data_IF_500818817068
#
_entry.id   IF_500818817068
#
_cell.length_a   1.000
_cell.length_b   1.000
_cell.length_c   1.000
_cell.angle_alpha   90.00
_cell.angle_beta   90.00
_cell.angle_gamma   90.00
#
_symmetry.space_group_name_H-M   'P 1'
#
loop_
_entity.id
_entity.type
_entity.pdbx_description
1 polymer ?
#
# COMPACT_ATOMS: atom_id res chain seq x y z
N UNK A 1 13.22 -6.74 -3.42
CA UNK A 1 14.53 -6.20 -3.84
C UNK A 1 14.99 -6.47 -5.24
N UNK A 2 15.80 -7.76 -5.29
CA UNK A 2 16.33 -8.65 -6.23
C UNK A 2 16.16 -8.07 -7.61
N UNK A 3 14.64 -8.22 -8.32
CA UNK A 3 13.82 -8.55 -8.61
C UNK A 3 13.58 -7.05 -9.62
N UNK A 4 13.90 -5.78 -8.45
CA UNK A 4 13.63 -4.63 -9.20
C UNK A 4 14.64 -3.84 -9.43
N UNK A 5 15.85 -4.12 -8.80
CA UNK A 5 17.29 -3.49 -9.03
C UNK A 5 17.42 -3.69 -10.59
N UNK A 6 17.31 -5.53 -10.76
CA UNK A 6 17.85 -6.27 -11.97
C UNK A 6 17.31 -5.54 -13.18
N UNK A 7 16.17 -4.39 -12.92
CA UNK A 7 15.67 -3.90 -14.29
C UNK A 7 16.07 -2.60 -14.84
N UNK A 8 17.22 -2.32 -14.29
CA UNK A 8 18.10 -0.91 -14.74
C UNK A 8 17.42 0.18 -14.41
N UNK A 9 15.89 0.04 -13.27
CA UNK A 9 15.09 1.49 -13.37
C UNK A 9 15.57 2.28 -11.91
N UNK A 10 16.20 1.83 -10.97
CA UNK A 10 16.65 1.97 -9.95
C UNK A 10 18.38 1.92 -10.14
N UNK A 11 19.15 3.37 -9.40
CA UNK A 11 20.46 2.64 -9.17
C UNK A 11 21.10 1.85 -8.09
N UNK A 12 20.38 1.91 -6.71
CA UNK A 12 20.55 1.53 -5.39
C UNK A 12 19.04 0.76 -5.07
N UNK A 13 19.73 0.40 -4.01
CA UNK A 13 18.68 -0.08 -2.78
C UNK A 13 19.02 -0.06 -1.62
N UNK A 14 18.78 0.27 -1.10
CA UNK A 14 18.48 -0.07 0.92
C UNK A 14 17.70 -0.24 1.77
N UNK A 15 18.23 -1.18 2.72
CA UNK A 15 17.54 -1.62 3.57
C UNK A 15 18.00 -1.82 5.10
N UNK A 16 17.54 -1.52 6.26
CA UNK A 16 17.40 -2.03 7.60
C UNK A 16 18.82 -2.63 7.98
N UNK A 17 20.04 -2.57 8.26
CA UNK A 17 20.81 -3.26 8.62
C UNK A 17 21.91 -3.61 7.55
N UNK A 18 21.64 -3.13 6.06
CA UNK A 18 22.46 -3.51 4.71
C UNK A 18 22.83 -1.76 4.34
N UNK A 19 22.41 -1.32 4.75
CA UNK A 19 22.75 0.50 4.34
C UNK A 19 22.48 0.65 2.60
N UNK A 20 23.32 1.38 1.69
CA UNK A 20 22.98 1.33 0.20
C UNK A 20 23.78 0.09 -0.78
N UNK A 21 23.01 -0.45 -1.61
CA UNK A 21 23.41 -1.07 -1.88
C UNK A 21 22.86 -1.01 -3.71
N UNK A 22 24.27 -0.68 -4.40
CA UNK A 22 23.93 -0.79 -6.29
C UNK A 22 23.45 -2.04 -7.01
N UNK A 23 24.18 -3.24 -6.32
CA UNK A 23 23.53 -4.19 -6.69
C UNK A 23 22.56 -5.66 -6.22
N UNK A 24 22.16 -6.12 -6.84
CA UNK A 24 21.25 -6.99 -6.30
C UNK A 24 22.00 -8.42 -5.65
N UNK A 25 23.38 -8.52 -6.51
CA UNK A 25 24.50 -9.65 -5.64
C UNK A 25 25.24 -8.76 -4.26
N UNK A 26 25.40 -7.69 -3.66
CA UNK A 26 25.55 -6.77 -2.76
C UNK A 26 24.40 -7.21 -1.47
N UNK A 27 23.66 -7.40 -2.30
CA UNK A 27 22.44 -7.48 -0.89
C UNK A 27 22.76 -8.45 0.04
N UNK A 28 23.35 -8.91 1.09
CA UNK A 28 23.98 -9.96 1.68
C UNK A 28 23.46 -9.34 3.62
N UNK A 29 22.13 -9.24 3.79
CA UNK A 29 21.96 -9.05 5.17
C UNK A 29 22.27 -10.18 6.07
N UNK A 30 22.75 -9.67 7.14
CA UNK A 30 23.56 -10.72 8.28
C UNK A 30 22.56 -11.90 8.96
N UNK A 31 22.55 -12.67 9.43
CA UNK A 31 21.77 -13.58 9.36
C UNK A 31 21.14 -13.48 10.62
N UNK A 32 21.86 -12.88 11.61
CA UNK A 32 20.94 -12.36 12.79
C UNK A 32 20.29 -11.02 12.92
N UNK A 33 20.00 -10.38 11.39
CA UNK A 33 19.72 -9.52 11.03
C UNK A 33 18.15 -8.89 12.39
N UNK A 34 18.17 -8.17 13.21
CA UNK A 34 17.01 -8.03 14.12
C UNK A 34 16.40 -6.26 13.40
N UNK A 35 15.15 -6.81 12.28
CA UNK A 35 14.55 -5.59 11.89
C UNK A 35 13.99 -4.14 12.94
N UNK A 36 14.31 -3.21 12.82
CA UNK A 36 13.30 -2.37 13.64
C UNK A 36 11.76 -2.86 13.16
N UNK A 37 11.37 -1.87 14.15
CA UNK A 37 9.45 -2.31 14.78
C UNK A 37 8.44 -1.65 13.10
N UNK A 38 9.35 -0.53 12.19
CA UNK A 38 8.56 0.20 11.00
C UNK A 38 9.60 0.30 9.96
N UNK A 39 10.34 -1.38 9.59
CA UNK A 39 11.16 -1.34 8.72
C UNK A 39 10.91 -0.41 7.37
N UNK A 40 12.02 0.45 7.29
CA UNK A 40 12.18 0.79 5.74
C UNK A 40 13.01 0.71 4.90
N UNK A 41 12.65 0.43 3.18
CA UNK A 41 13.21 -0.26 2.13
C UNK A 41 13.36 1.39 1.30
N UNK A 42 14.35 1.46 0.51
CA UNK A 42 14.35 2.53 0.02
C UNK A 42 14.73 2.35 -1.70
N UNK A 43 14.31 2.71 -3.07
CA UNK A 43 14.71 2.10 -4.21
C UNK A 43 14.99 3.71 -4.97
N UNK A 44 16.43 3.93 -5.10
CA UNK A 44 16.83 4.69 -5.46
C UNK A 44 17.11 4.90 -6.67
N UNK A 45 16.59 6.00 -7.58
CA UNK A 45 16.57 6.29 -8.75
C UNK A 45 18.02 7.40 -8.94
N UNK A 46 17.69 7.88 -10.32
CA UNK A 46 17.95 9.73 -10.73
C UNK A 46 17.73 10.03 -9.78
N UNK A 47 18.62 11.68 -10.02
CA UNK A 47 18.16 13.01 -9.42
C UNK A 47 17.26 13.28 -8.17
N UNK A 48 17.69 12.54 -7.21
CA UNK A 48 17.04 12.23 -5.93
C UNK A 48 15.65 11.51 -6.16
N UNK A 49 14.94 11.32 -7.20
CA UNK A 49 14.00 10.23 -7.45
C UNK A 49 14.07 8.73 -6.79
N UNK A 50 12.37 8.13 -6.43
CA UNK A 50 13.11 6.54 -6.15
C UNK A 50 11.55 6.56 -5.16
N UNK A 51 11.51 4.90 -4.24
CA UNK A 51 9.91 4.49 -3.61
C UNK A 51 10.70 3.96 -2.41
N UNK A 52 10.58 4.69 -1.47
CA UNK A 52 10.20 5.05 0.03
C UNK A 52 9.11 3.37 -0.05
N UNK A 53 9.57 1.96 0.57
CA UNK A 53 8.57 1.33 1.11
C UNK A 53 8.36 1.28 2.70
N UNK A 54 7.60 1.81 3.67
CA UNK A 54 7.73 1.36 4.70
C UNK A 54 6.64 0.44 5.56
N UNK A 55 6.87 -0.09 6.29
CA UNK A 55 5.91 -1.61 6.93
C UNK A 55 5.74 -0.58 8.02
N UNK A 56 4.11 -0.51 8.43
CA UNK A 56 3.64 0.32 9.33
C UNK A 56 2.95 -0.34 10.00
N UNK A 57 2.97 -1.92 10.14
CA UNK A 57 1.76 -3.01 10.74
C UNK A 57 0.56 -2.59 10.33
N UNK A 58 -0.22 -2.32 11.54
CA UNK A 58 -1.97 -2.93 11.40
C UNK A 58 -2.47 -1.03 11.62
N UNK A 59 -3.49 -1.21 10.93
CA UNK A 59 -4.71 -0.49 11.31
C UNK A 59 -4.08 1.21 11.34
N UNK A 60 -5.77 2.05 11.48
CA UNK A 60 -5.95 3.06 10.70
C UNK A 60 -4.72 4.15 11.52
N UNK A 61 -4.82 3.66 12.93
CA UNK A 61 -3.98 4.57 14.00
C UNK A 61 -2.46 4.59 13.96
N UNK A 62 -2.14 3.52 13.40
CA UNK A 62 -0.61 3.43 12.66
C UNK A 62 -0.21 4.16 11.57
N UNK A 63 -1.20 4.32 10.64
CA UNK A 63 -1.13 4.77 9.24
C UNK A 63 -1.17 6.41 9.38
N UNK A 64 -2.16 6.54 10.02
CA UNK A 64 -2.13 8.51 10.61
C UNK A 64 -0.75 8.74 11.73
N UNK A 65 -0.30 7.80 12.24
CA UNK A 65 0.96 8.29 13.40
C UNK A 65 2.63 8.09 12.14
N UNK A 66 2.21 7.41 11.30
CA UNK A 66 3.53 7.23 10.65
C UNK A 66 3.34 8.54 9.83
N UNK A 67 2.29 8.53 8.67
CA UNK A 67 1.77 9.78 7.91
C UNK A 67 2.52 10.76 8.43
N UNK A 68 1.75 11.36 9.39
CA UNK A 68 1.84 12.80 10.54
C UNK A 68 3.78 12.74 10.52
N UNK A 69 4.57 11.95 10.61
CA UNK A 69 5.79 11.95 10.75
C UNK A 69 6.79 11.89 9.33
N UNK A 70 6.37 11.53 8.72
CA UNK A 70 6.94 11.49 7.08
C UNK A 70 6.49 12.16 6.00
N UNK A 71 5.48 13.11 6.82
CA UNK A 71 4.83 14.08 5.76
C UNK A 71 6.15 15.73 5.67
N UNK A 72 6.85 15.31 6.59
CA UNK A 72 8.08 16.35 6.26
C UNK A 72 8.79 16.06 5.02
N UNK A 73 8.74 15.28 4.54
CA UNK A 73 9.75 14.46 3.58
C UNK A 73 8.73 15.14 2.45
N UNK A 74 8.16 15.17 2.63
CA UNK A 74 7.52 16.14 1.17
C UNK A 74 7.19 14.91 -0.35
N UNK A 75 6.96 14.16 0.25
CA UNK A 75 6.73 12.62 -0.82
C UNK A 75 5.88 13.19 -1.87
N UNK A 76 5.74 13.07 -3.40
CA UNK A 76 4.88 13.65 -4.45
C UNK A 76 3.63 12.76 -4.65
N UNK A 77 3.90 11.36 -3.85
CA UNK A 77 2.70 10.60 -3.74
C UNK A 77 2.74 9.49 -2.82
N UNK A 78 1.63 9.40 -2.18
CA UNK A 78 1.34 8.35 -1.35
C UNK A 78 0.57 6.72 -1.55
N UNK A 79 1.07 6.01 -1.67
CA UNK A 79 -0.12 4.21 -2.14
C UNK A 79 0.00 4.15 -0.81
N UNK A 80 -0.92 3.50 -0.28
CA UNK A 80 -1.30 2.67 0.95
C UNK A 80 -1.46 1.11 0.02
N UNK A 81 -1.33 0.13 0.82
CA UNK A 81 -0.73 -0.61 -0.15
C UNK A 81 -1.27 -2.21 1.40
N UNK A 82 -2.12 -2.62 1.22
CA UNK A 82 -2.40 -4.07 2.79
C UNK A 82 -3.63 -5.04 1.93
N UNK A 83 -3.38 -5.70 2.68
CA UNK A 83 -4.92 -6.46 2.84
C UNK A 83 -6.16 -6.32 2.88
N UNK A 84 -6.91 -6.38 2.58
CA UNK A 84 -8.92 -6.16 3.02
C UNK A 84 -9.94 -7.72 2.77
N UNK A 85 -10.54 -7.62 3.53
CA UNK A 85 -11.92 -8.24 3.29
C UNK A 85 -13.00 -8.22 2.48
N UNK A 86 -13.08 -9.22 1.35
CA UNK A 86 -13.26 -9.01 -0.01
C UNK A 86 -15.17 -9.48 0.66
N UNK A 87 -16.01 -8.61 0.40
CA UNK A 87 -18.14 -8.40 1.00
C UNK A 87 -18.65 -8.67 -0.39
N UNK A 88 -18.24 -9.39 -1.43
CA UNK A 88 -19.08 -9.60 -2.11
C UNK A 88 -18.71 -10.48 -2.60
N UNK A 89 -19.72 -11.81 -3.20
CA UNK A 89 -19.65 -13.44 -3.41
C UNK A 89 -18.95 -13.49 -4.73
N UNK A 90 -18.34 -12.71 -5.60
CA UNK A 90 -17.87 -12.70 -6.85
C UNK A 90 -16.23 -12.57 -6.78
N UNK A 91 -15.78 -12.12 -5.51
CA UNK A 91 -14.52 -11.85 -5.00
C UNK A 91 -14.01 -13.41 -4.47
N UNK A 92 -12.75 -13.22 -5.18
CA UNK A 92 -11.81 -14.41 -4.81
C UNK A 92 -10.54 -14.15 -4.32
N UNK A 93 -9.84 -14.76 -3.31
CA UNK A 93 -8.27 -14.46 -3.18
C UNK A 93 -6.99 -14.04 -4.22
N UNK A 94 -6.59 -13.15 -3.57
CA UNK A 94 -5.69 -12.85 -4.80
C UNK A 94 -6.38 -11.03 -5.52
N UNK A 95 -7.70 -11.60 -5.82
CA UNK A 95 -8.21 -10.09 -6.54
C UNK A 95 -7.60 -8.89 -5.91
N UNK A 96 -7.37 -7.73 -6.74
CA UNK A 96 -6.91 -6.33 -6.38
C UNK A 96 -8.43 -5.46 -5.70
N UNK A 97 -8.21 -4.69 -5.13
CA UNK A 97 -9.38 -4.31 -4.63
C UNK A 97 -8.54 -2.28 -4.82
N UNK A 98 -8.88 -1.95 -6.08
CA UNK A 98 -8.41 -0.58 -5.94
C UNK A 98 -9.31 0.27 -5.49
N UNK A 99 -9.36 1.30 -4.26
CA UNK A 99 -9.92 1.81 -3.34
C UNK A 99 -9.96 3.29 -4.03
N UNK A 100 -11.78 3.96 -4.81
CA UNK A 100 -11.70 5.14 -5.27
C UNK A 100 -12.22 5.91 -4.14
N UNK A 101 -12.69 5.29 -2.82
CA UNK A 101 -13.03 6.31 -1.55
C UNK A 101 -12.63 5.12 -0.83
N UNK A 102 -12.44 5.95 0.69
CA UNK A 102 -12.62 5.48 2.10
C UNK A 102 -14.05 5.87 2.78
N UNK A 103 -13.85 4.92 3.41
CA UNK A 103 -15.04 5.51 4.59
C UNK A 103 -14.58 5.35 5.75
N UNK A 104 -14.47 5.75 6.64
CA UNK A 104 -14.06 5.99 7.92
C UNK A 104 -14.83 5.56 8.91
N UNK A 105 -14.89 4.56 9.50
CA UNK A 105 -15.37 4.03 10.31
C UNK A 105 -14.34 3.63 11.76
N UNK A 106 -13.32 3.91 11.78
CA UNK A 106 -12.03 3.88 12.88
C UNK A 106 -11.69 5.35 13.53
N UNK A 107 -12.72 6.38 13.47
CA UNK A 107 -12.61 7.66 14.48
C UNK A 107 -11.51 8.28 14.39
N UNK A 108 -10.73 8.16 13.68
CA UNK A 108 -9.28 8.56 13.94
C UNK A 108 -9.07 10.67 13.44
N UNK A 109 -10.16 10.65 12.46
CA UNK A 109 -10.20 12.17 11.81
C UNK A 109 -11.45 12.88 11.85
N UNK A 110 -12.04 12.28 13.14
CA UNK A 110 -13.63 12.61 13.11
C UNK A 110 -13.66 14.29 13.74
N UNK A 111 -13.28 15.08 14.53
CA UNK A 111 -13.03 16.18 14.38
C UNK A 111 -12.35 17.07 13.59
N UNK A 112 -11.65 16.50 12.19
CA UNK A 112 -11.27 17.45 11.27
C UNK A 112 -12.42 17.20 9.97
N UNK A 113 -12.76 15.95 10.59
CA UNK A 113 -13.61 15.65 8.94
C UNK A 113 -14.71 14.64 9.35
N UNK A 114 -16.23 15.08 8.90
CA UNK A 114 -17.46 14.11 9.28
C UNK A 114 -17.15 12.85 8.82
N UNK A 115 -17.38 11.76 9.28
CA UNK A 115 -17.51 10.15 9.12
C UNK A 115 -18.19 9.92 8.20
N UNK A 116 -19.17 10.83 7.42
CA UNK A 116 -20.07 10.64 6.23
C UNK A 116 -19.44 11.02 5.00
N UNK A 117 -18.59 11.60 5.19
CA UNK A 117 -17.61 12.28 4.20
C UNK A 117 -16.95 11.32 3.68
N UNK A 118 -16.95 10.08 2.38
CA UNK A 118 -15.58 9.75 2.17
C UNK A 118 -14.71 10.17 1.66
N UNK A 119 -13.49 9.74 1.98
CA UNK A 119 -12.49 10.44 1.66
C UNK A 119 -11.60 9.82 -0.01
N UNK A 120 -12.03 10.50 -1.23
CA UNK A 120 -11.36 10.28 -2.56
C UNK A 120 -10.12 9.99 -2.69
N UNK A 121 -9.89 8.89 -3.75
CA UNK A 121 -8.59 9.29 -4.24
C UNK A 121 -7.78 10.02 -5.43
N UNK A 122 -7.08 10.10 -5.59
CA UNK A 122 -6.22 10.81 -6.51
C UNK A 122 -6.84 10.14 -7.44
N UNK A 123 -7.56 10.63 -8.97
CA UNK A 123 -7.77 9.84 -10.21
C UNK A 123 -7.21 9.46 -11.16
N UNK A 124 -5.45 10.51 -11.01
CA UNK A 124 -4.77 10.04 -12.00
C UNK A 124 -3.60 8.96 -11.27
N UNK A 125 -3.46 8.69 -9.74
CA UNK A 125 -3.26 7.66 -9.31
C UNK A 125 -4.15 6.35 -9.36
N UNK A 126 -5.02 6.37 -9.32
CA UNK A 126 -6.27 5.38 -10.01
C UNK A 126 -5.89 5.26 -11.35
N UNK A 127 -5.93 6.18 -11.84
CA UNK A 127 -5.40 5.58 -13.48
C UNK A 127 -3.85 4.97 -13.79
N UNK A 128 -3.02 5.33 -13.13
CA UNK A 128 -1.91 4.47 -13.48
C UNK A 128 -1.71 3.43 -12.74
N UNK A 129 -2.51 2.97 -11.41
CA UNK A 129 -2.44 2.11 -10.77
C UNK A 129 -3.56 1.03 -11.68
N UNK A 130 -4.09 1.38 -12.38
CA UNK A 130 -5.22 0.48 -12.92
C UNK A 130 -4.23 0.04 -14.19
N UNK A 131 -3.33 0.78 -14.92
CA UNK A 131 -2.92 0.52 -15.75
C UNK A 131 -1.25 -0.43 -15.58
N UNK A 132 -0.90 -0.20 -14.59
CA UNK A 132 0.36 -0.75 -13.86
C UNK A 132 -0.15 -1.75 -13.03
N UNK A 133 -1.66 -2.61 -12.79
CA UNK A 133 -1.55 -3.60 -12.78
C UNK A 133 -1.97 -4.68 -13.86
N UNK A 134 -2.28 -3.81 -15.06
CA UNK A 134 -3.10 -4.64 -16.45
C UNK A 134 -1.44 -4.75 -16.94
N UNK A 135 -0.37 -4.61 -17.01
CA UNK A 135 0.84 -4.60 -17.57
C UNK A 135 1.44 -5.42 -16.40
N UNK A 136 1.47 -5.53 -15.20
CA UNK A 136 2.12 -6.73 -14.91
C UNK A 136 1.61 -8.19 -14.50
N UNK A 137 0.36 -7.93 -14.24
CA UNK A 137 -0.86 -8.95 -14.24
C UNK A 137 -0.52 -9.61 -16.09
N UNK A 138 -0.38 -9.01 -16.83
CA UNK A 138 -0.58 -9.44 -18.04
C UNK A 138 -2.06 -8.98 -18.31
N UNK A 139 -2.81 -8.70 -17.60
CA UNK A 139 -4.66 -8.56 -18.07
C UNK A 139 -5.45 -7.46 -18.66
N UNK A 140 -5.98 -7.77 -19.92
CA UNK A 140 -6.53 -6.87 -20.18
C UNK A 140 -8.39 -6.64 -20.46
N UNK A 141 -9.10 -5.71 -20.82
CA UNK A 141 -10.16 -5.69 -21.17
C UNK A 141 -11.22 -6.48 -19.98
N UNK A 142 -12.13 -7.83 -20.41
CA UNK A 142 -12.64 -8.02 -19.17
C UNK A 142 -12.31 -9.21 -18.69
N UNK A 143 -11.09 -10.02 -18.75
CA UNK A 143 -10.23 -10.20 -17.77
C UNK A 143 -9.85 -9.26 -16.80
N UNK A 144 -9.52 -8.22 -16.73
CA UNK A 144 -9.08 -7.03 -15.70
C UNK A 144 -10.16 -6.99 -14.80
N UNK A 145 -11.41 -6.59 -15.65
CA UNK A 145 -12.38 -6.82 -14.28
C UNK A 145 -12.91 -7.62 -13.34
N UNK A 146 -12.23 -8.73 -14.00
CA UNK A 146 -12.94 -10.03 -13.43
C UNK A 146 -11.84 -9.76 -12.08
N UNK A 147 -10.63 -9.28 -12.04
CA UNK A 147 -9.26 -9.40 -11.03
C UNK A 147 -9.19 -8.43 -10.06
N UNK A 148 -9.45 -6.91 -10.87
CA UNK A 148 -9.47 -5.76 -10.35
C UNK A 148 -10.88 -4.91 -10.38
N UNK A 149 -11.08 -4.76 -8.89
CA UNK A 149 -12.65 -4.48 -8.27
C UNK A 149 -12.29 -3.15 -8.05
N UNK A 150 -12.41 -2.56 -8.55
CA UNK A 150 -12.71 -0.52 -7.76
C UNK A 150 -14.09 -0.43 -7.15
N UNK A 151 -14.23 0.17 -5.84
CA UNK A 151 -15.17 0.49 -4.84
C UNK A 151 -14.67 1.27 -3.72
N UNK A 152 -15.85 1.94 -2.85
CA UNK A 152 -15.27 2.48 -1.36
C UNK A 152 -14.92 1.22 -0.67
N UNK A 153 -14.08 1.31 -0.06
CA UNK A 153 -13.47 0.75 1.39
C UNK A 153 -13.85 1.29 2.55
N UNK A 154 -14.32 0.48 3.90
CA UNK A 154 -14.16 1.16 4.66
C UNK A 154 -13.11 0.52 5.45
N UNK A 155 -13.05 1.10 6.40
CA UNK A 155 -11.63 1.24 7.64
C UNK A 155 -12.53 1.22 8.79
N UNK A 156 -11.92 0.28 9.18
CA UNK A 156 -12.67 0.38 11.06
C UNK A 156 -11.12 -0.39 11.89
N UNK A 157 -11.35 0.10 12.96
CA UNK A 157 -10.62 -0.34 14.35
C UNK A 157 -11.10 -1.68 14.86
N UNK A 158 -12.01 -1.95 14.46
CA UNK A 158 -13.12 -3.32 15.03
C UNK A 158 -12.93 -4.23 13.97
N UNK A 159 -11.81 -5.50 14.58
CA UNK A 159 -11.92 -6.32 13.69
C UNK A 159 -13.04 -7.70 14.15
N UNK A 160 -14.06 -7.47 15.24
CA UNK A 160 -15.32 -8.42 15.44
C UNK A 160 -16.05 -8.28 14.37
N UNK A 161 -16.56 -7.67 13.55
CA UNK A 161 -17.38 -7.62 12.58
C UNK A 161 -16.88 -9.11 11.47
N UNK A 162 -15.42 -9.12 11.35
CA UNK A 162 -15.28 -10.86 10.87
C UNK A 162 -15.77 -11.73 11.66
N UNK A 163 -16.55 -11.65 12.63
CA UNK A 163 -16.38 -13.01 13.68
C UNK A 163 -18.33 -12.99 13.85
N UNK A 164 -19.14 -11.36 13.20
CA UNK A 164 -20.31 -11.36 13.70
C UNK A 164 -21.00 -11.44 12.35
N UNK A 165 -20.32 -12.19 11.15
CA UNK A 165 -20.92 -11.82 9.80
C UNK A 165 -22.57 -12.14 9.32
N UNK A 166 -23.23 -12.49 10.53
CA UNK A 166 -24.66 -12.72 10.69
C UNK A 166 -24.98 -11.56 10.79
N UNK A 167 -24.85 -10.15 11.58
CA UNK A 167 -24.79 -9.02 11.40
C UNK A 167 -24.74 -8.09 10.54
N UNK A 168 -23.99 -8.35 9.35
CA UNK A 168 -23.85 -7.39 8.24
C UNK A 168 -25.11 -7.87 7.11
N UNK A 169 -25.71 -8.33 7.27
CA UNK A 169 -27.05 -8.61 6.29
C UNK A 169 -28.31 -7.64 6.88
#
# INVERSE_FOLDING_TARGET
>A
AKSVIGKGIYKGFSSPGVGLVNSAHDYNPPDDLKLPQMPAYHLIGDNNEGITIINIGVGPSNAKTITDHIAVLRSHCWLMLGHCGGLRNTQTLGDFVLAHAYLRDDQILDEVLPPTIPLPTIAEVQIALTEAIGKVMKLSGFEMKQHVRTGTVVTTDDRNWEMRYSSLR
#
